data_IF_918659533688
#
_entry.id   IF_918659533688
#
_cell.length_a   1.000
_cell.length_b   1.000
_cell.length_c   1.000
_cell.angle_alpha   90.00
_cell.angle_beta   90.00
_cell.angle_gamma   90.00
#
_symmetry.space_group_name_H-M   'P 1'
#
loop_
_entity.id
_entity.type
_entity.pdbx_description
1 polymer ?
#
# COMPACT_ATOMS: atom_id res chain seq x y z
N UNK A 1 -2.93 -10.59 23.96
CA UNK A 1 -4.37 -9.48 23.87
C UNK A 1 -4.81 -9.68 23.01
N UNK A 2 -3.87 -8.76 21.68
CA UNK A 2 -4.53 -8.40 20.49
C UNK A 2 -4.51 -9.76 19.84
N UNK A 3 -3.73 -10.73 19.51
CA UNK A 3 -3.71 -12.19 18.59
C UNK A 3 -4.96 -13.02 19.30
N UNK A 4 -5.18 -13.04 20.67
CA UNK A 4 -5.92 -13.83 20.82
C UNK A 4 -7.93 -13.36 20.49
N UNK A 5 -8.19 -12.37 20.39
CA UNK A 5 -8.96 -11.95 19.92
C UNK A 5 -9.22 -12.10 18.46
N UNK A 6 -8.08 -11.56 18.00
CA UNK A 6 -7.86 -11.64 16.21
C UNK A 6 -8.10 -13.49 15.87
N UNK A 7 -7.99 -14.19 16.76
CA UNK A 7 -8.51 -15.85 16.74
C UNK A 7 -9.59 -16.22 17.22
N UNK A 8 -10.24 -15.76 17.82
CA UNK A 8 -11.33 -15.94 18.53
C UNK A 8 -12.71 -15.35 17.50
N UNK A 9 -12.39 -14.25 17.12
CA UNK A 9 -12.97 -13.47 16.08
C UNK A 9 -12.46 -14.75 14.37
N UNK A 10 -11.53 -14.88 13.77
CA UNK A 10 -11.51 -15.94 12.61
C UNK A 10 -12.42 -17.16 13.17
N UNK A 11 -12.17 -17.59 14.23
CA UNK A 11 -13.65 -18.96 14.72
C UNK A 11 -14.71 -18.84 14.34
N UNK A 12 -15.21 -17.36 14.57
CA UNK A 12 -16.55 -17.17 14.79
C UNK A 12 -17.86 -16.28 13.37
N UNK A 13 -16.43 -15.70 13.04
CA UNK A 13 -16.86 -15.09 11.39
C UNK A 13 -16.52 -16.09 10.04
N UNK A 14 -17.34 -15.98 9.26
CA UNK A 14 -17.04 -16.40 8.06
C UNK A 14 -15.92 -16.30 6.93
N UNK A 15 -15.45 -17.02 6.27
CA UNK A 15 -13.84 -16.88 5.86
C UNK A 15 -14.09 -15.58 4.99
N UNK A 16 -14.99 -15.07 4.16
CA UNK A 16 -15.15 -13.84 3.64
C UNK A 16 -14.60 -12.38 4.81
N UNK A 17 -15.36 -12.23 5.56
CA UNK A 17 -15.42 -11.62 6.90
C UNK A 17 -13.91 -11.36 7.48
N UNK A 18 -13.33 -12.23 7.90
CA UNK A 18 -11.65 -12.92 8.38
C UNK A 18 -10.66 -12.30 6.96
N UNK A 19 -11.43 -12.38 5.98
CA UNK A 19 -9.86 -12.12 4.82
C UNK A 19 -10.39 -9.98 4.79
N UNK A 20 -11.42 -9.39 5.15
CA UNK A 20 -11.98 -7.95 5.19
C UNK A 20 -10.84 -7.44 6.19
N UNK A 21 -11.37 -8.55 7.61
CA UNK A 21 -10.27 -7.96 8.71
C UNK A 21 -8.66 -7.96 8.47
N UNK A 22 -8.26 -8.79 8.01
CA UNK A 22 -7.00 -8.87 7.40
C UNK A 22 -6.56 -7.93 6.55
N UNK A 23 -7.24 -7.60 5.55
CA UNK A 23 -6.89 -6.23 4.86
C UNK A 23 -6.95 -4.86 5.43
N UNK A 24 -7.97 -4.88 5.85
CA UNK A 24 -8.28 -3.51 6.91
C UNK A 24 -7.27 -3.20 8.28
N UNK A 25 -6.98 -4.31 8.99
CA UNK A 25 -5.60 -4.52 9.49
C UNK A 25 -4.31 -4.55 9.02
N UNK A 26 -4.16 -4.81 7.89
CA UNK A 26 -3.01 -4.93 7.03
C UNK A 26 -2.07 -3.03 7.11
N UNK A 27 -3.85 -2.89 6.06
CA UNK A 27 -3.68 -1.06 6.05
C UNK A 27 -3.49 -0.20 7.33
N UNK A 28 -3.56 -0.61 8.64
CA UNK A 28 -3.20 0.02 9.71
C UNK A 28 -1.61 0.04 10.29
N UNK A 29 -1.48 -0.97 9.71
CA UNK A 29 0.11 -1.99 10.30
C UNK A 29 0.94 -1.29 9.49
N UNK A 30 0.56 -1.07 8.36
CA UNK A 30 1.27 -0.42 7.21
C UNK A 30 1.73 1.16 7.40
N UNK A 31 0.42 1.71 7.86
CA UNK A 31 0.25 3.57 7.68
C UNK A 31 1.15 3.55 9.09
N UNK A 32 1.08 2.93 10.30
CA UNK A 32 1.93 2.51 11.28
C UNK A 32 3.27 1.94 11.02
N UNK A 33 3.63 1.87 9.50
CA UNK A 33 5.33 1.17 9.37
C UNK A 33 5.48 0.05 10.52
N UNK A 34 4.63 -0.50 10.61
CA UNK A 34 4.75 -2.04 10.96
C UNK A 34 4.51 -3.01 9.75
N UNK A 35 5.77 -3.19 8.97
CA UNK A 35 5.52 -3.83 7.74
C UNK A 35 5.53 -5.19 8.10
N UNK A 36 6.02 -6.02 8.81
CA UNK A 36 6.86 -7.19 8.83
C UNK A 36 5.10 -7.73 9.36
N UNK A 37 4.52 -6.81 10.09
CA UNK A 37 2.90 -7.50 10.97
C UNK A 37 2.23 -7.33 9.54
N UNK A 38 2.08 -6.29 9.02
CA UNK A 38 1.58 -6.24 7.52
C UNK A 38 1.33 -7.38 6.35
N UNK A 39 2.87 -7.90 6.07
CA UNK A 39 2.92 -8.90 5.62
C UNK A 39 2.60 -10.42 6.17
N UNK A 40 2.63 -10.25 7.02
CA UNK A 40 2.20 -11.31 7.82
C UNK A 40 0.48 -11.64 7.69
N UNK A 41 0.09 -10.71 7.80
CA UNK A 41 -1.78 -10.45 7.65
C UNK A 41 -1.96 -10.58 6.45
N UNK A 42 -1.34 -9.94 5.60
CA UNK A 42 -1.57 -10.48 3.86
C UNK A 42 -1.31 -12.01 3.67
N UNK A 43 -0.27 -12.52 4.27
CA UNK A 43 -0.14 -14.12 4.25
C UNK A 43 -1.18 -15.01 4.44
N UNK A 44 -1.70 -14.34 6.03
CA UNK A 44 -2.75 -15.08 6.26
C UNK A 44 -3.57 -15.19 5.78
N UNK A 45 -3.90 -14.19 4.81
CA UNK A 45 -5.11 -13.60 3.94
C UNK A 45 -5.20 -14.70 2.87
N UNK A 46 -3.73 -14.49 1.91
CA UNK A 46 -3.70 -15.69 0.87
C UNK A 46 -3.38 -17.14 1.26
N UNK A 47 -3.43 -17.54 2.53
CA UNK A 47 -3.65 -18.95 2.89
C UNK A 47 -5.19 -19.17 3.31
N UNK A 48 -5.94 -18.26 3.90
CA UNK A 48 -7.28 -18.37 3.73
C UNK A 48 -8.31 -18.65 2.60
N UNK A 49 -7.51 -18.03 1.40
CA UNK A 49 -8.46 -17.79 0.22
C UNK A 49 -7.95 -18.52 -0.68
N UNK A 50 -7.08 -19.43 -0.58
CA UNK A 50 -6.77 -20.62 -1.54
C UNK A 50 -7.74 -21.70 -0.91
N UNK A 51 -8.25 -21.66 0.08
CA UNK A 51 -9.59 -22.83 0.23
C UNK A 51 -10.42 -22.14 0.10
N UNK A 52 -10.78 -20.96 -0.35
CA UNK A 52 -12.21 -20.92 -1.11
C UNK A 52 -12.76 -21.15 -2.40
N UNK A 53 -14.20 -21.59 -2.10
CA UNK A 53 -14.65 -21.96 -3.32
C UNK A 53 -14.86 -20.33 -4.21
N UNK A 54 -14.96 -19.16 -3.96
CA UNK A 54 -15.01 -17.78 -4.04
C UNK A 54 -14.00 -16.85 -3.96
N UNK A 55 -13.24 -16.42 -4.69
CA UNK A 55 -12.34 -15.49 -4.44
C UNK A 55 -13.04 -14.33 -3.77
N UNK A 56 -12.71 -13.18 -2.93
CA UNK A 56 -13.02 -12.45 -2.54
C UNK A 56 -13.27 -11.19 -3.45
N UNK A 57 -14.24 -10.09 -3.72
CA UNK A 57 -14.24 -9.24 -4.51
C UNK A 57 -12.78 -8.12 -4.25
N UNK A 58 -11.67 -8.41 -4.37
CA UNK A 58 -10.98 -7.93 -4.49
C UNK A 58 -10.50 -6.23 -5.12
N UNK A 59 -10.52 -5.40 -4.10
CA UNK A 59 -10.76 -4.07 -4.38
C UNK A 59 -8.96 -3.47 -5.32
N UNK A 60 -9.04 -2.33 -5.78
CA UNK A 60 -7.95 -1.63 -6.20
C UNK A 60 -7.51 -0.81 -4.85
N UNK A 61 -8.10 -1.14 -3.87
CA UNK A 61 -7.82 -0.70 -2.70
C UNK A 61 -6.76 -2.07 -1.95
N UNK A 62 -7.07 -2.90 -1.98
CA UNK A 62 -6.54 -4.60 -1.34
C UNK A 62 -5.30 -4.49 -2.23
N UNK A 63 -5.43 -4.34 -3.58
CA UNK A 63 -3.80 -4.86 -4.15
C UNK A 63 -3.00 -3.89 -4.07
N UNK A 64 -3.66 -2.52 -4.31
CA UNK A 64 -2.77 -1.43 -3.72
C UNK A 64 -1.88 -1.40 -2.49
N UNK A 65 -2.56 -1.37 -1.28
CA UNK A 65 -1.47 -2.01 -0.15
C UNK A 65 -0.58 -3.25 -0.13
N UNK A 66 -1.13 -4.37 -1.00
CA UNK A 66 -0.39 -5.39 -1.04
C UNK A 66 1.00 -5.11 -2.11
N UNK A 67 0.80 -4.12 -2.97
CA UNK A 67 1.89 -3.68 -3.38
C UNK A 67 2.96 -2.98 -2.89
N UNK A 68 2.78 -1.83 -2.10
CA UNK A 68 3.13 -0.75 -0.82
C UNK A 68 3.55 -1.42 -0.16
N UNK A 69 3.12 -2.98 0.60
CA UNK A 69 3.58 -3.92 1.92
C UNK A 69 4.89 -5.10 1.16
N UNK A 70 4.59 -5.29 -0.18
CA UNK A 70 5.58 -5.89 -1.04
C UNK A 70 7.05 -5.08 -1.00
N UNK A 71 6.89 -4.19 -1.64
CA UNK A 71 7.56 -3.14 -1.65
C UNK A 71 8.78 -2.90 -0.78
N UNK A 72 7.90 -2.44 0.85
CA UNK A 72 8.34 -2.12 2.14
C UNK A 72 9.13 -2.94 2.21
N UNK A 73 8.70 -4.62 2.69
CA UNK A 73 10.01 -6.08 2.37
C UNK A 73 10.64 -6.25 1.87
N UNK A 74 10.45 -5.62 0.43
CA UNK A 74 11.26 -6.22 -0.54
C UNK A 74 12.54 -4.89 -0.39
N UNK A 75 12.63 -3.90 0.61
CA UNK A 75 13.90 -3.60 0.96
C UNK A 75 14.32 -3.91 1.83
N UNK A 76 14.26 -4.96 2.38
CA UNK A 76 14.96 -5.66 4.39
C UNK A 76 15.02 -6.99 3.66
N UNK A 77 15.38 -7.79 2.47
CA UNK A 77 15.43 -9.10 1.96
C UNK A 77 15.85 -8.95 0.48
N UNK A 78 16.22 -10.40 0.30
CA UNK A 78 16.58 -10.68 -0.91
C UNK A 78 15.45 -10.37 -2.08
N UNK A 79 15.85 -9.86 -2.87
CA UNK A 79 15.46 -9.00 -4.79
C UNK A 79 14.81 -10.14 -4.96
N UNK A 80 15.32 -11.36 -5.12
CA UNK A 80 14.59 -12.17 -6.10
C UNK A 80 13.04 -12.78 -5.75
N UNK A 81 13.12 -12.70 -4.16
CA UNK A 81 11.53 -13.58 -3.87
C UNK A 81 10.28 -12.15 -4.35
N UNK A 82 10.31 -11.26 -3.96
CA UNK A 82 9.69 -9.91 -4.07
C UNK A 82 9.22 -9.57 -5.56
N UNK A 83 9.84 -9.64 -6.51
CA UNK A 83 9.73 -9.72 -7.54
C UNK A 83 8.60 -9.91 -8.54
N UNK A 84 8.33 -11.33 -8.29
CA UNK A 84 6.79 -11.86 -8.76
C UNK A 84 5.60 -11.60 -8.02
N UNK A 85 5.77 -11.04 -6.80
CA UNK A 85 4.66 -10.42 -6.25
C UNK A 85 4.64 -9.18 -6.35
N UNK A 86 5.39 -8.39 -6.46
CA UNK A 86 5.48 -6.80 -6.81
C UNK A 86 4.28 -6.94 -8.73
N UNK A 87 5.08 -7.96 -9.49
CA UNK A 87 4.99 -7.94 -10.70
C UNK A 87 3.20 -8.39 -10.75
N UNK A 88 2.87 -9.10 -10.18
CA UNK A 88 1.15 -9.65 -9.64
C UNK A 88 0.37 -8.57 -9.59
N UNK A 89 0.79 -8.20 -8.21
CA UNK A 89 0.34 -6.68 -7.51
C UNK A 89 0.17 -5.48 -8.93
N UNK A 90 0.83 -5.05 -9.45
CA UNK A 90 1.02 -4.11 -10.75
C UNK A 90 -0.10 -4.53 -12.02
N UNK A 91 0.09 -5.65 -12.06
CA UNK A 91 -0.93 -6.35 -12.98
C UNK A 91 -2.04 -6.00 -12.74
N UNK A 92 -2.68 -6.32 -11.73
CA UNK A 92 -4.32 -6.32 -10.70
C UNK A 92 -4.42 -4.71 -10.69
N UNK A 93 -3.49 -4.19 -10.23
CA UNK A 93 -4.20 -2.64 -9.82
C UNK A 93 -4.28 -1.81 -11.15
N UNK A 94 -3.26 -1.91 -12.44
CA UNK A 94 -3.45 -1.95 -13.75
C UNK A 94 -4.63 -2.01 -14.47
N UNK A 95 -5.02 -3.34 -14.08
CA UNK A 95 -6.65 -3.96 -14.42
C UNK A 95 -7.59 -3.14 -13.88
N UNK A 96 -7.54 -2.51 -12.60
CA UNK A 96 -8.63 -1.64 -11.76
C UNK A 96 -8.55 -0.10 -12.45
N UNK A 97 -7.11 0.35 -12.55
CA UNK A 97 -6.78 1.43 -13.20
C UNK A 97 -7.68 1.48 -14.78
N UNK A 98 -7.64 0.31 -15.50
CA UNK A 98 -8.40 0.40 -16.64
C UNK A 98 -10.05 0.28 -16.79
N UNK A 99 -10.28 -0.30 -15.43
CA UNK A 99 -11.72 -0.26 -14.95
C UNK A 99 -12.38 1.17 -14.37
N UNK A 100 -11.37 1.62 -13.82
CA UNK A 100 -12.16 3.06 -12.83
C UNK A 100 -10.71 3.66 -13.26
N UNK A 101 -10.47 4.57 -13.61
CA UNK A 101 -9.19 5.24 -13.61
C UNK A 101 -9.33 6.67 -12.26
N UNK A 102 -10.49 7.20 -12.25
CA UNK A 102 -10.53 8.12 -10.89
C UNK A 102 -10.30 7.28 -9.81
N UNK A 103 -10.48 6.07 -9.81
CA UNK A 103 -10.40 5.42 -8.19
C UNK A 103 -9.07 4.80 -7.88
N UNK A 104 -8.66 4.29 -9.01
CA UNK A 104 -7.25 3.78 -9.07
C UNK A 104 -5.73 4.55 -9.63
N UNK A 105 -6.03 5.47 -10.58
CA UNK A 105 -4.47 6.06 -10.99
C UNK A 105 -3.93 6.70 -10.04
N UNK A 106 -4.00 6.76 -8.83
CA UNK A 106 -2.96 7.53 -7.98
C UNK A 106 -2.62 6.03 -7.63
N UNK A 107 -2.79 5.28 -6.94
CA UNK A 107 -2.53 3.94 -6.69
C UNK A 107 -1.45 2.76 -7.93
N UNK A 108 -2.06 3.20 -9.01
CA UNK A 108 -0.59 2.81 -10.04
C UNK A 108 0.48 3.92 -9.83
N UNK A 109 0.05 4.92 -9.84
CA UNK A 109 1.12 6.09 -10.00
C UNK A 109 2.05 5.77 -9.08
N UNK A 110 1.39 5.39 -7.92
CA UNK A 110 2.45 5.52 -6.63
C UNK A 110 3.55 4.35 -6.52
N UNK A 111 2.64 3.02 -6.99
CA UNK A 111 3.68 2.15 -6.89
C UNK A 111 4.64 1.84 -7.81
N UNK A 112 4.44 3.35 -9.22
CA UNK A 112 5.33 3.02 -9.73
C UNK A 112 6.23 3.99 -9.89
N UNK A 113 6.27 4.96 -8.88
CA UNK A 113 6.96 5.81 -7.78
C UNK A 113 7.93 4.78 -7.60
N UNK A 114 7.46 4.13 -6.37
CA UNK A 114 8.73 3.56 -5.54
C UNK A 114 9.09 2.48 -6.30
N UNK A 115 8.58 1.87 -6.62
CA UNK A 115 9.79 0.50 -8.36
C UNK A 115 10.71 1.30 -8.71
N UNK A 116 10.58 2.87 -9.32
CA UNK A 116 11.53 3.66 -9.91
C UNK A 116 12.27 4.04 -8.68
N UNK A 117 12.38 4.49 -7.39
CA UNK A 117 12.80 4.74 -6.65
C UNK A 117 13.37 3.84 -6.00
N UNK A 118 13.05 2.63 -5.94
CA UNK A 118 14.08 1.46 -6.14
C UNK A 118 15.23 0.77 -6.86
N UNK A 119 14.82 1.38 -8.43
CA UNK A 119 15.71 0.83 -9.36
C UNK A 119 16.69 2.45 -9.00
N UNK A 120 16.84 3.40 -8.53
CA UNK A 120 17.40 4.49 -8.26
C UNK A 120 17.42 5.19 -9.48
N UNK A 121 16.16 5.24 -10.32
CA UNK A 121 15.28 6.15 -10.84
C UNK A 121 15.03 7.48 -10.34
N UNK A 122 15.98 8.14 -10.08
CA UNK A 122 15.84 9.40 -8.93
C UNK A 122 14.01 10.53 -9.57
N UNK A 123 14.62 10.62 -11.04
CA UNK A 123 14.04 11.77 -11.53
C UNK A 123 12.33 11.20 -11.97
N UNK A 124 12.65 10.11 -12.43
CA UNK A 124 11.29 9.40 -12.87
C UNK A 124 10.35 9.02 -11.66
N UNK A 125 10.88 8.74 -10.39
CA UNK A 125 10.36 8.53 -9.15
C UNK A 125 10.20 9.96 -8.83
N UNK A 126 10.23 11.00 -8.61
CA UNK A 126 10.10 12.26 -8.00
C UNK A 126 8.78 12.35 -9.23
N UNK A 127 8.78 12.32 -10.17
CA UNK A 127 7.19 12.54 -11.52
C UNK A 127 6.33 11.95 -10.96
N UNK A 128 6.29 11.09 -10.40
CA UNK A 128 5.63 9.43 -10.08
C UNK A 128 4.74 9.74 -8.89
N UNK A 129 5.57 10.52 -8.04
CA UNK A 129 5.02 10.87 -6.58
C UNK A 129 4.02 11.98 -6.98
N UNK A 130 4.65 12.60 -7.37
CA UNK A 130 4.49 14.28 -7.62
C UNK A 130 2.75 13.89 -8.49
N UNK A 131 2.52 13.32 -9.08
CA UNK A 131 1.37 12.98 -10.13
C UNK A 131 0.55 11.81 -9.16
N UNK A 132 0.78 10.96 -8.62
CA UNK A 132 -0.22 10.32 -7.46
C UNK A 132 -0.56 11.38 -6.17
N UNK A 133 -0.14 12.04 -5.92
CA UNK A 133 -0.21 13.12 -4.68
C UNK A 133 -1.46 13.88 -5.67
N UNK A 134 -1.16 14.49 -6.68
CA UNK A 134 -2.18 15.54 -7.49
C UNK A 134 -3.53 14.58 -7.84
N UNK A 135 -3.02 13.23 -8.19
CA UNK A 135 -4.68 12.32 -8.42
C UNK A 135 -4.97 12.09 -7.70
N UNK A 136 -4.71 11.65 -6.35
CA UNK A 136 -5.16 11.79 -5.29
C UNK A 136 -5.77 12.82 -4.44
N UNK A 137 -5.44 13.80 -4.48
CA UNK A 137 -6.20 15.06 -4.35
C UNK A 137 -6.92 15.31 -5.17
N UNK A 138 -7.10 15.59 -6.34
CA UNK A 138 -8.17 15.77 -7.09
C UNK A 138 -9.67 15.03 -7.41
N UNK A 139 -9.19 13.70 -6.65
CA UNK A 139 -10.40 12.50 -6.83
C UNK A 139 -10.98 12.24 -4.91
N UNK A 140 -10.21 13.21 -4.53
CA UNK A 140 -10.79 13.44 -3.06
C UNK A 140 -10.49 11.92 -2.02
N UNK A 141 -9.25 11.39 -2.76
CA UNK A 141 -8.26 10.14 -1.48
C UNK A 141 -7.45 10.98 -0.47
N UNK A 142 -8.49 11.45 0.06
CA UNK A 142 -7.26 12.39 1.43
C UNK A 142 -6.26 11.52 2.00
N UNK A 143 -6.77 10.17 2.53
CA UNK A 143 -5.67 9.83 3.32
C UNK A 143 -4.69 9.15 2.52
N UNK A 144 -5.05 8.71 1.15
CA UNK A 144 -4.22 7.80 -0.07
C UNK A 144 -3.25 9.07 -0.48
N UNK A 145 -3.93 10.20 -0.66
CA UNK A 145 -3.05 11.74 -0.40
C UNK A 145 -1.76 11.64 0.61
N UNK A 146 -2.24 11.11 1.65
CA UNK A 146 -1.37 11.27 2.72
C UNK A 146 0.15 10.42 3.02
N UNK A 147 -0.38 9.47 2.24
CA UNK A 147 0.07 7.77 2.10
C UNK A 147 1.52 8.30 1.18
N UNK A 148 0.58 8.86 -0.18
CA UNK A 148 1.82 9.20 -1.36
C UNK A 148 2.74 10.50 -0.80
N UNK A 149 1.86 11.53 0.05
CA UNK A 149 2.95 12.41 0.76
C UNK A 149 4.12 11.86 1.63
N UNK A 150 3.93 10.94 2.46
CA UNK A 150 4.65 9.99 3.26
C UNK A 150 5.95 9.01 2.39
N UNK A 151 5.39 8.60 1.52
CA UNK A 151 6.46 7.61 0.29
C UNK A 151 7.38 8.80 -0.21
N UNK A 152 7.10 10.35 -1.00
CA UNK A 152 7.65 10.80 -1.14
C UNK A 152 8.95 11.40 0.02
N UNK A 153 8.02 11.56 0.91
CA UNK A 153 9.48 12.10 2.00
C UNK A 153 10.59 10.99 2.33
N UNK A 154 9.83 9.71 2.27
CA UNK A 154 10.59 8.49 2.49
C UNK A 154 12.01 8.58 1.25
N UNK A 155 11.22 8.69 0.29
CA UNK A 155 12.18 9.07 -0.63
C UNK A 155 13.42 10.16 -0.69
N UNK A 156 12.98 11.18 -0.13
CA UNK A 156 13.57 12.44 0.12
C UNK A 156 14.85 11.90 1.14
N UNK A 157 14.09 11.91 2.00
CA UNK A 157 14.90 11.15 3.42
C UNK A 157 16.19 10.30 2.72
N UNK A 158 15.66 9.25 2.07
CA UNK A 158 16.94 8.00 1.49
C UNK A 158 18.03 8.84 0.42
N UNK A 159 17.51 10.22 0.17
CA UNK A 159 18.22 10.56 -1.15
C UNK A 159 18.86 11.29 -0.46
N UNK A 160 18.89 12.12 1.37
CA UNK A 160 19.74 12.86 1.87
C UNK A 160 19.19 14.12 1.72
N UNK A 161 17.95 14.49 1.30
CA UNK A 161 17.26 15.56 1.20
C UNK A 161 16.38 16.20 2.43
N UNK A 162 16.61 16.41 3.74
CA UNK A 162 15.89 16.30 4.90
C UNK A 162 14.33 17.38 4.88
N UNK A 163 15.21 19.01 4.19
CA UNK A 163 13.92 19.70 4.01
C UNK A 163 13.01 19.32 3.50
N UNK A 164 12.93 18.59 2.06
CA UNK A 164 12.04 17.88 1.03
C UNK A 164 11.58 17.05 2.08
N UNK A 165 11.91 16.48 2.58
CA UNK A 165 10.96 15.29 3.55
C UNK A 165 10.40 15.76 4.41
N UNK A 166 11.04 16.84 5.07
CA UNK A 166 10.27 17.57 6.28
C UNK A 166 9.14 18.23 5.75
N UNK A 167 8.77 18.70 4.14
CA UNK A 167 8.04 19.45 3.53
C UNK A 167 6.72 18.22 3.08
N UNK A 168 7.02 17.34 2.51
CA UNK A 168 6.11 16.09 2.51
C UNK A 168 6.05 15.40 3.66
N UNK A 169 6.05 15.46 4.79
CA UNK A 169 6.04 14.57 5.86
C UNK A 169 4.73 15.87 6.94
N UNK A 170 5.17 17.21 6.60
CA UNK A 170 4.02 17.91 6.98
C UNK A 170 3.06 18.21 6.31
N UNK A 171 2.88 17.80 4.77
CA UNK A 171 1.53 17.82 3.87
C UNK A 171 1.13 16.74 4.97
N UNK A 172 1.39 15.20 5.03
CA UNK A 172 0.84 13.96 5.21
C UNK A 172 0.62 14.00 6.31
N UNK A 173 1.07 14.45 7.33
CA UNK A 173 0.56 14.92 8.61
C UNK A 173 -0.85 15.94 8.66
N UNK A 174 -1.09 16.93 8.00
CA UNK A 174 -2.11 17.77 7.62
C UNK A 174 -3.16 17.12 7.19
N UNK A 175 -2.98 16.48 6.13
CA UNK A 175 -4.28 15.68 5.54
C UNK A 175 -4.64 13.93 6.56
N UNK A 176 -3.73 13.15 7.21
CA UNK A 176 -3.95 12.50 8.10
C UNK A 176 -5.26 13.46 9.12
N UNK A 177 -4.55 14.40 9.74
CA UNK A 177 -5.46 15.76 10.48
C UNK A 177 -6.74 15.53 10.07
N UNK A 178 -7.14 15.82 8.40
CA UNK A 178 -8.16 16.42 7.94
C UNK A 178 -9.08 15.09 7.84
N UNK A 179 -8.48 13.88 7.79
CA UNK A 179 -9.13 12.45 7.12
C UNK A 179 -10.20 11.99 8.56
N UNK A 180 -9.25 12.66 9.96
CA UNK A 180 -10.05 12.26 10.87
C UNK A 180 -9.37 10.68 11.50
#
# INVERSE_FOLDING_TARGET
EQNALLERVVEENNPIDVCDIYVFSGIVAYIYSRYELAAALVQKRHELEKNMLRTPLWSGVTAFYDGLIFLAMAHNSSEFEWSSKISNVMSNVKKFEQIGKSNNEHKLLLLEAEIKSRMGEKDNALKKYQLAIAAAEKNGFIHEQAVANERAADFFLRNNDKDKASQYYGEAYSLYLKWG
#
